data_IF_703908127708
#
_entry.id   IF_703908127708
#
_cell.length_a   1.000
_cell.length_b   1.000
_cell.length_c   1.000
_cell.angle_alpha   90.00
_cell.angle_beta   90.00
_cell.angle_gamma   90.00
#
_symmetry.space_group_name_H-M   'P 1'
#
loop_
_entity.id
_entity.type
_entity.pdbx_description
1 polymer ?
#
# COMPACT_ATOMS: atom_id res chain seq x y z
N UNK A 1 -62.82 2.07 19.77
CA UNK A 1 -62.23 3.33 19.08
C UNK A 1 -61.36 2.49 18.03
N UNK A 2 -61.76 2.50 16.76
CA UNK A 2 -60.89 1.97 15.84
C UNK A 2 -59.93 3.44 15.43
N UNK A 3 -58.82 2.90 15.34
CA UNK A 3 -57.60 3.52 14.14
C UNK A 3 -56.85 2.44 13.41
N UNK A 4 -57.36 2.15 12.10
CA UNK A 4 -56.76 2.33 11.07
C UNK A 4 -55.08 1.62 11.19
N UNK A 5 -54.89 0.36 11.16
CA UNK A 5 -53.82 0.04 10.11
C UNK A 5 -53.77 0.18 8.78
N UNK A 6 -52.67 0.76 8.30
CA UNK A 6 -52.13 1.40 6.78
C UNK A 6 -50.89 0.12 6.63
N UNK A 7 -51.59 -0.56 5.92
CA UNK A 7 -51.13 -2.10 4.96
C UNK A 7 -50.49 -0.95 3.89
N UNK A 8 -48.94 -0.81 4.27
CA UNK A 8 -47.85 -0.57 2.57
C UNK A 8 -47.76 -1.69 2.32
N UNK A 9 -48.84 -1.51 0.84
CA UNK A 9 -48.79 -3.12 0.04
C UNK A 9 -47.36 -4.03 -0.30
N UNK A 10 -47.19 -4.76 -0.08
CA UNK A 10 -46.27 -5.56 -0.77
C UNK A 10 -46.50 -5.44 -2.42
N UNK A 11 -45.97 -4.11 -2.90
CA UNK A 11 -46.13 -3.97 -4.27
C UNK A 11 -45.12 -5.10 -4.79
N UNK A 12 -45.25 -6.07 -6.09
CA UNK A 12 -44.15 -7.36 -6.09
C UNK A 12 -42.85 -6.59 -7.05
N UNK A 13 -42.12 -7.08 -6.07
CA UNK A 13 -40.75 -7.36 -6.02
C UNK A 13 -40.28 -6.95 -7.75
N UNK A 14 -40.28 -6.24 -8.91
CA UNK A 14 -39.40 -6.92 -9.93
C UNK A 14 -38.96 -7.78 -9.88
N UNK A 15 -38.95 -9.24 -10.76
CA UNK A 15 -38.27 -10.27 -10.76
C UNK A 15 -36.68 -9.65 -11.23
N UNK A 16 -35.57 -10.07 -10.32
CA UNK A 16 -34.29 -9.74 -10.41
C UNK A 16 -33.44 -9.85 -11.63
N UNK A 17 -33.21 -8.38 -12.22
CA UNK A 17 -32.70 -9.03 -13.99
C UNK A 17 -31.71 -10.06 -13.41
N UNK A 18 -31.71 -11.05 -14.10
CA UNK A 18 -30.83 -12.39 -13.90
C UNK A 18 -29.19 -11.24 -13.66
N UNK A 19 -28.22 -11.97 -12.90
CA UNK A 19 -26.85 -11.44 -12.69
C UNK A 19 -26.32 -11.20 -14.18
N UNK A 20 -25.55 -10.32 -15.00
CA UNK A 20 -24.99 -10.33 -15.99
C UNK A 20 -24.10 -11.30 -16.14
N UNK A 21 -23.80 -11.88 -18.10
CA UNK A 21 -23.24 -13.44 -17.80
C UNK A 21 -21.95 -12.82 -17.61
N UNK A 22 -21.06 -11.01 -17.86
CA UNK A 22 -19.84 -10.76 -17.99
C UNK A 22 -20.04 -9.46 -17.56
N UNK A 23 -18.90 -9.26 -16.77
CA UNK A 23 -18.04 -8.16 -16.60
C UNK A 23 -16.67 -8.29 -17.52
N UNK A 24 -16.49 -7.67 -18.54
CA UNK A 24 -14.99 -7.73 -18.89
C UNK A 24 -13.72 -7.65 -18.36
N UNK A 25 -13.93 -7.01 -17.14
CA UNK A 25 -13.10 -6.35 -16.59
C UNK A 25 -13.12 -6.51 -15.13
N UNK A 26 -11.99 -7.07 -14.09
CA UNK A 26 -12.48 -7.63 -12.77
C UNK A 26 -11.19 -7.31 -12.44
N UNK A 27 -10.81 -6.32 -10.72
CA UNK A 27 -9.85 -6.52 -9.98
C UNK A 27 -10.98 -6.41 -8.59
N UNK A 28 -10.57 -7.22 -7.69
CA UNK A 28 -11.05 -7.80 -6.85
C UNK A 28 -11.19 -6.23 -5.77
N UNK A 29 -9.79 -5.35 -5.67
CA UNK A 29 -9.90 -4.60 -4.39
C UNK A 29 -10.53 -2.75 -5.47
N UNK A 30 -10.75 -2.60 -6.55
CA UNK A 30 -11.54 -1.77 -7.28
C UNK A 30 -12.72 -2.42 -7.28
N UNK A 31 -13.44 -3.28 -7.37
CA UNK A 31 -14.33 -3.92 -7.16
C UNK A 31 -15.57 -3.69 -6.30
N UNK A 32 -14.48 -4.40 -5.17
CA UNK A 32 -15.58 -3.64 -3.55
C UNK A 32 -15.79 -2.10 -3.56
N UNK A 33 -14.34 -1.15 -3.99
CA UNK A 33 -15.08 0.27 -4.18
C UNK A 33 -16.24 0.32 -5.05
N UNK A 34 -16.49 -0.21 -6.14
CA UNK A 34 -17.36 0.38 -7.46
C UNK A 34 -18.71 -0.17 -7.05
N UNK A 35 -18.42 -1.29 -6.16
CA UNK A 35 -20.08 -1.86 -5.56
C UNK A 35 -20.30 -0.98 -4.92
N UNK A 36 -19.49 -0.65 -3.86
CA UNK A 36 -20.28 0.81 -2.86
C UNK A 36 -20.77 2.09 -3.55
N UNK A 37 -19.64 2.80 -4.59
CA UNK A 37 -20.43 3.50 -5.40
C UNK A 37 -21.61 3.13 -6.00
N UNK A 38 -21.93 1.82 -6.87
CA UNK A 38 -23.39 1.46 -6.99
C UNK A 38 -24.42 1.11 -6.70
N UNK A 39 -24.25 0.69 -5.39
CA UNK A 39 -24.98 0.69 -4.40
C UNK A 39 -25.36 1.72 -3.79
N UNK A 40 -24.55 3.02 -3.74
CA UNK A 40 -25.02 4.29 -3.21
C UNK A 40 -25.88 4.77 -4.32
N UNK A 41 -25.53 4.96 -5.72
CA UNK A 41 -26.05 5.41 -6.79
C UNK A 41 -27.42 5.16 -7.20
N UNK A 42 -27.43 4.09 -6.91
CA UNK A 42 -28.78 3.31 -6.98
C UNK A 42 -30.00 2.88 -5.64
N UNK A 43 -29.24 3.51 -4.97
CA UNK A 43 -30.01 3.15 -3.23
C UNK A 43 -30.24 2.15 -3.09
N UNK A 44 -29.32 1.25 -3.50
CA UNK A 44 -29.52 -0.14 -2.91
C UNK A 44 -28.27 -1.22 -2.56
N UNK A 45 -28.44 -2.06 -1.84
CA UNK A 45 -27.45 -2.52 -1.47
C UNK A 45 -27.20 -3.82 -2.58
N UNK A 46 -26.29 -3.93 -2.92
CA UNK A 46 -25.48 -4.92 -4.11
C UNK A 46 -24.44 -5.67 -2.80
N UNK A 47 -24.37 -7.08 -3.15
CA UNK A 47 -22.95 -8.30 -3.02
C UNK A 47 -22.09 -7.72 -3.47
N UNK A 48 -20.71 -8.19 -2.57
CA UNK A 48 -19.50 -8.07 -3.73
C UNK A 48 -19.72 -9.40 -4.80
N UNK A 49 -20.15 -10.07 -5.14
CA UNK A 49 -20.52 -10.74 -6.88
C UNK A 49 -21.09 -10.26 -7.50
N UNK A 50 -21.48 -8.81 -7.19
CA UNK A 50 -22.83 -8.34 -8.13
C UNK A 50 -22.07 -8.10 -9.86
N UNK A 51 -22.77 -8.22 -9.99
CA UNK A 51 -22.07 -7.75 -11.97
C UNK A 51 -23.14 -6.32 -11.90
N UNK A 52 -22.20 -5.83 -13.23
CA UNK A 52 -23.00 -4.27 -13.84
C UNK A 52 -22.91 -4.26 -15.21
N UNK A 53 -23.94 -4.59 -15.51
CA UNK A 53 -24.17 -4.22 -17.66
C UNK A 53 -23.41 -3.08 -18.32
N UNK A 54 -22.40 -3.42 -19.45
CA UNK A 54 -22.03 -2.03 -19.57
C UNK A 54 -22.87 -1.07 -20.10
N UNK A 55 -24.12 -0.91 -20.05
CA UNK A 55 -25.65 0.02 -20.03
C UNK A 55 -25.54 0.60 -19.00
N UNK A 56 -25.63 0.25 -17.90
CA UNK A 56 -25.55 0.68 -16.78
C UNK A 56 -23.97 1.69 -16.38
N UNK A 57 -22.83 1.01 -16.97
CA UNK A 57 -21.96 1.90 -16.69
C UNK A 57 -21.93 2.89 -17.61
N UNK A 58 -22.46 3.01 -19.01
CA UNK A 58 -22.44 3.75 -19.99
C UNK A 58 -23.29 5.43 -19.48
N UNK A 59 -24.42 4.91 -18.76
CA UNK A 59 -25.25 6.14 -18.00
C UNK A 59 -24.74 6.86 -16.69
N UNK A 60 -23.47 6.74 -16.01
CA UNK A 60 -22.77 7.24 -15.82
C UNK A 60 -22.17 8.36 -15.84
N UNK A 61 -22.75 9.62 -15.19
CA UNK A 61 -22.28 10.81 -15.32
C UNK A 61 -21.28 11.84 -14.37
N UNK A 62 -20.72 12.65 -14.91
CA UNK A 62 -19.81 13.36 -13.73
C UNK A 62 -20.48 13.69 -12.44
N UNK A 63 -21.69 14.41 -12.30
CA UNK A 63 -22.29 14.55 -11.55
C UNK A 63 -22.50 13.15 -10.24
N UNK A 64 -22.97 12.30 -10.73
CA UNK A 64 -23.18 11.31 -10.28
C UNK A 64 -21.83 10.74 -9.41
N UNK A 65 -20.42 11.19 -9.93
CA UNK A 65 -19.58 10.36 -9.22
C UNK A 65 -18.96 11.73 -8.59
N UNK A 66 -19.35 13.21 -8.54
CA UNK A 66 -18.85 14.57 -7.60
C UNK A 66 -19.76 14.52 -6.52
N UNK A 67 -20.95 14.12 -6.63
CA UNK A 67 -21.84 13.91 -5.51
C UNK A 67 -22.07 12.62 -4.48
N UNK A 68 -21.03 11.40 -4.68
CA UNK A 68 -20.71 10.40 -4.60
C UNK A 68 -19.43 10.43 -3.76
N UNK A 69 -18.14 11.71 -4.48
CA UNK A 69 -17.45 12.08 -3.37
C UNK A 69 -17.71 12.93 -2.67
N UNK A 70 -18.77 13.67 -2.34
CA UNK A 70 -18.95 14.87 -1.89
C UNK A 70 -19.74 14.20 -0.18
N UNK A 71 -20.63 13.01 -1.04
CA UNK A 71 -21.11 11.97 0.20
C UNK A 71 -20.21 11.28 1.67
N UNK A 72 -19.18 10.95 0.21
CA UNK A 72 -17.90 9.88 0.85
C UNK A 72 -17.08 10.76 1.93
N UNK A 73 -16.72 12.27 1.31
CA UNK A 73 -16.35 13.13 2.25
C UNK A 73 -16.80 14.22 2.98
N UNK A 74 -18.23 14.44 3.07
CA UNK A 74 -18.99 15.02 4.29
C UNK A 74 -19.87 14.40 4.52
N UNK A 75 -20.47 13.23 4.25
CA UNK A 75 -21.57 12.82 4.39
C UNK A 75 -22.93 13.26 3.92
N UNK A 76 -22.68 14.29 3.32
CA UNK A 76 -24.03 14.90 2.08
C UNK A 76 -23.74 15.24 0.56
N UNK A 77 -24.63 15.32 -0.14
CA UNK A 77 -24.42 15.80 -1.32
C UNK A 77 -24.43 17.23 -1.51
N UNK A 78 -24.91 17.91 -1.01
CA UNK A 78 -25.57 19.43 -0.71
C UNK A 78 -23.99 20.10 -0.20
N UNK A 79 -23.04 20.49 -0.89
CA UNK A 79 -21.36 21.02 -0.11
C UNK A 79 -21.58 22.01 -1.47
N UNK A 80 -21.63 23.62 -0.68
CA UNK A 80 -20.59 24.66 -1.38
C UNK A 80 -19.26 24.69 -0.62
N UNK A 81 -18.80 24.55 -1.76
CA UNK A 81 -16.90 24.88 -1.39
C UNK A 81 -16.43 26.38 -0.66
N UNK A 82 -17.60 26.90 -1.63
CA UNK A 82 -16.93 28.68 -0.70
C UNK A 82 -17.33 29.04 0.54
N UNK A 83 -18.72 28.34 1.12
CA UNK A 83 -18.83 28.36 2.82
C UNK A 83 -18.80 27.30 3.77
N UNK A 84 -17.76 26.26 3.05
CA UNK A 84 -17.85 24.83 4.26
C UNK A 84 -17.61 25.09 5.48
N UNK A 85 -17.94 25.32 6.18
CA UNK A 85 -17.53 25.07 7.77
C UNK A 85 -17.69 23.68 8.03
N UNK A 86 -17.85 23.05 7.46
CA UNK A 86 -17.76 21.14 7.81
C UNK A 86 -16.37 20.44 7.40
N UNK A 87 -15.40 20.05 8.35
CA UNK A 87 -14.44 19.55 7.82
C UNK A 87 -14.90 17.97 6.86
N UNK A 88 -13.53 18.36 6.20
CA UNK A 88 -14.28 16.30 5.38
C UNK A 88 -13.38 15.02 6.39
N UNK A 89 -14.33 14.06 6.61
CA UNK A 89 -14.35 13.02 7.31
C UNK A 89 -13.47 11.57 6.89
N UNK A 90 -12.95 12.30 5.72
CA UNK A 90 -12.06 11.10 4.76
C UNK A 90 -10.91 11.99 4.52
N UNK A 91 -9.78 11.05 3.55
CA UNK A 91 -8.58 11.78 3.05
C UNK A 91 -8.88 11.61 1.15
N UNK A 92 -8.44 12.94 1.12
CA UNK A 92 -8.40 12.94 -0.53
C UNK A 92 -7.90 12.03 -0.80
N UNK A 93 -6.53 10.86 -0.56
CA UNK A 93 -6.56 9.74 -0.91
C UNK A 93 -7.34 8.47 -1.19
N UNK A 94 -8.27 8.45 -0.29
CA UNK A 94 -9.89 7.36 0.07
C UNK A 94 -10.53 8.08 -1.47
N UNK A 95 -10.59 8.95 -1.60
CA UNK A 95 -11.50 9.81 -2.60
C UNK A 95 -10.64 9.63 -4.15
N UNK A 96 -9.11 9.67 -4.23
CA UNK A 96 -8.43 8.96 -5.34
C UNK A 96 -8.58 7.29 -5.31
N UNK A 97 -9.24 6.85 -4.62
CA UNK A 97 -8.79 5.30 -4.58
C UNK A 97 -10.19 4.82 -5.22
N UNK A 98 -11.17 5.25 -4.76
CA UNK A 98 -12.57 5.30 -5.18
C UNK A 98 -13.03 6.00 -6.50
N UNK A 99 -12.10 6.90 -6.81
CA UNK A 99 -12.45 7.26 -8.23
C UNK A 99 -11.49 6.53 -9.12
N UNK A 100 -10.56 5.69 -8.97
CA UNK A 100 -9.46 5.30 -9.26
C UNK A 100 -10.66 3.65 -9.46
N UNK A 101 -10.76 3.22 -8.72
CA UNK A 101 -12.23 2.42 -8.96
C UNK A 101 -12.89 2.21 -9.44
N UNK A 102 -13.71 3.70 -9.65
CA UNK A 102 -14.94 4.03 -10.53
C UNK A 102 -14.10 3.96 -12.60
N UNK A 103 -13.12 4.59 -12.30
CA UNK A 103 -12.86 5.06 -13.52
C UNK A 103 -11.32 3.62 -13.96
N UNK A 104 -11.67 2.30 -13.77
CA UNK A 104 -11.36 1.36 -14.23
C UNK A 104 -12.46 0.02 -14.89
N UNK A 105 -13.67 0.73 -14.45
CA UNK A 105 -14.53 -0.14 -15.15
C UNK A 105 -15.23 0.77 -16.26
N UNK A 106 -14.98 2.21 -16.04
CA UNK A 106 -15.37 2.80 -16.75
C UNK A 106 -14.68 2.97 -19.00
N UNK A 107 -15.58 2.70 -19.80
CA UNK A 107 -15.47 2.13 -21.45
C UNK A 107 -14.51 2.87 -21.54
N UNK A 108 -14.32 4.13 -21.81
CA UNK A 108 -13.50 4.99 -22.60
C UNK A 108 -12.85 5.74 -21.40
N UNK A 109 -11.28 4.87 -21.13
CA UNK A 109 -10.88 5.08 -19.77
C UNK A 109 -9.67 6.31 -19.69
N UNK A 110 -9.09 6.59 -21.20
CA UNK A 110 -8.21 7.07 -21.86
C UNK A 110 -8.82 8.81 -21.52
N UNK A 111 -10.14 8.90 -22.23
CA UNK A 111 -10.79 9.95 -22.66
C UNK A 111 -10.75 11.08 -21.70
N UNK A 112 -10.22 11.97 -21.41
CA UNK A 112 -11.16 13.50 -20.44
C UNK A 112 -12.63 13.80 -21.07
N UNK A 113 -13.00 13.86 -20.05
CA UNK A 113 -15.03 14.36 -20.12
C UNK A 113 -14.68 15.61 -20.73
N UNK A 114 -15.87 15.40 -22.36
CA UNK A 114 -15.82 16.70 -22.69
C UNK A 114 -17.23 17.56 -22.71
N UNK A 115 -17.88 16.89 -22.05
CA UNK A 115 -19.48 17.39 -21.33
C UNK A 115 -20.19 16.20 -21.91
N UNK A 116 -19.99 15.70 -22.95
CA UNK A 116 -21.21 14.57 -23.40
C UNK A 116 -20.25 13.08 -23.58
N UNK A 117 -19.26 13.10 -23.80
CA UNK A 117 -18.78 11.75 -23.84
C UNK A 117 -17.14 11.79 -22.89
N UNK A 118 -16.30 10.54 -22.71
CA UNK A 118 -15.53 10.72 -22.28
C UNK A 118 -15.18 9.81 -20.57
N UNK A 119 -14.42 9.81 -20.07
CA UNK A 119 -14.25 9.18 -18.88
C UNK A 119 -14.95 10.23 -17.62
N UNK A 120 -15.83 9.49 -17.35
CA UNK A 120 -16.75 10.45 -15.99
C UNK A 120 -15.57 11.33 -15.23
N UNK A 121 -14.61 10.00 -14.15
CA UNK A 121 -14.20 10.77 -13.00
C UNK A 121 -12.63 11.69 -13.61
N UNK A 122 -13.14 12.08 -15.19
CA UNK A 122 -11.61 12.88 -15.36
C UNK A 122 -12.42 14.55 -15.63
N UNK A 123 -13.53 14.76 -15.13
CA UNK A 123 -14.20 15.71 -15.26
C UNK A 123 -13.81 16.81 -14.28
N UNK A 124 -13.92 17.75 -14.52
CA UNK A 124 -13.24 18.69 -13.25
C UNK A 124 -14.36 19.05 -12.26
N UNK A 125 -15.38 19.14 -12.08
CA UNK A 125 -16.44 18.65 -11.02
C UNK A 125 -15.85 17.63 -9.86
N UNK A 126 -15.22 16.45 -10.50
CA UNK A 126 -14.78 14.84 -9.67
C UNK A 126 -13.52 16.03 -9.29
N UNK A 127 -12.62 16.22 -10.35
CA UNK A 127 -11.63 16.42 -9.49
C UNK A 127 -11.34 17.86 -8.47
N UNK A 128 -12.38 18.73 -8.79
CA UNK A 128 -12.53 19.73 -7.55
C UNK A 128 -12.87 19.32 -5.83
N UNK A 129 -13.63 18.24 -6.04
CA UNK A 129 -13.86 17.59 -4.84
C UNK A 129 -12.90 17.02 -4.26
N UNK A 130 -11.81 16.42 -4.88
CA UNK A 130 -10.91 15.68 -4.61
C UNK A 130 -10.08 16.90 -4.06
N UNK A 131 -9.29 18.15 -4.65
CA UNK A 131 -8.53 19.29 -4.20
C UNK A 131 -9.03 19.97 -3.28
N UNK A 132 -10.23 20.23 -3.16
CA UNK A 132 -11.00 20.66 -2.06
C UNK A 132 -10.55 19.92 -0.90
N UNK A 133 -10.74 19.07 -0.75
CA UNK A 133 -10.29 18.23 0.52
C UNK A 133 -8.90 18.04 0.83
N UNK A 134 -7.78 17.84 -0.47
CA UNK A 134 -6.83 18.46 -0.17
C UNK A 134 -6.43 19.47 -0.11
N UNK A 135 -6.91 20.21 -0.42
CA UNK A 135 -7.04 22.20 0.32
C UNK A 135 -7.33 21.99 1.83
N UNK A 136 -8.13 21.49 2.43
CA UNK A 136 -8.46 21.26 3.73
C UNK A 136 -7.31 20.12 4.39
N UNK A 137 -7.01 19.13 4.12
CA UNK A 137 -6.13 18.58 4.82
C UNK A 137 -4.63 19.80 5.10
N UNK A 138 -3.80 20.03 3.87
CA UNK A 138 -2.95 21.51 4.12
C UNK A 138 -3.35 22.39 5.28
N UNK A 139 -4.54 22.54 4.92
CA UNK A 139 -5.14 23.93 6.12
C UNK A 139 -5.30 23.45 7.83
N UNK A 140 -5.09 21.82 7.89
CA UNK A 140 -4.90 21.25 9.02
C UNK A 140 -6.56 21.11 9.25
N UNK A 141 -7.70 21.10 8.60
CA UNK A 141 -8.86 21.32 8.84
C UNK A 141 -9.36 20.22 8.19
N UNK A 142 -8.80 19.09 7.59
CA UNK A 142 -8.90 17.97 7.19
C UNK A 142 -8.91 16.49 8.04
N UNK A 143 -8.70 15.41 7.28
CA UNK A 143 -8.62 13.95 8.70
C UNK A 143 -7.15 14.36 8.56
N UNK A 144 -7.04 14.11 10.14
CA UNK A 144 -5.46 13.84 10.24
C UNK A 144 -4.64 12.56 9.93
N UNK A 145 -3.58 12.71 8.76
CA UNK A 145 -2.61 11.68 8.56
C UNK A 145 -2.77 10.66 9.61
N UNK A 146 -2.62 9.36 8.99
CA UNK A 146 -2.55 8.14 10.08
C UNK A 146 -1.10 7.16 8.93
N UNK A 147 -0.51 8.15 8.08
CA UNK A 147 0.66 7.64 7.71
C UNK A 147 1.90 7.18 8.72
N UNK A 148 2.69 6.32 8.42
CA UNK A 148 3.35 5.84 9.51
C UNK A 148 5.03 6.49 9.53
N UNK A 149 5.05 7.15 10.75
CA UNK A 149 6.29 8.07 10.69
C UNK A 149 7.81 7.53 10.53
N UNK A 150 8.78 8.15 10.49
CA UNK A 150 10.32 7.59 10.36
C UNK A 150 10.47 6.72 11.55
N UNK A 151 11.09 6.01 11.88
CA UNK A 151 12.05 5.62 13.33
C UNK A 151 13.21 6.61 13.34
N UNK A 152 13.20 6.61 14.70
CA UNK A 152 14.37 7.62 15.11
C UNK A 152 16.02 6.64 15.05
N UNK A 153 16.97 7.35 15.16
CA UNK A 153 17.74 5.97 15.28
C UNK A 153 17.75 5.33 16.69
N UNK A 154 17.41 6.42 17.61
CA UNK A 154 17.24 4.98 18.80
C UNK A 154 16.35 4.43 19.12
N UNK A 155 15.23 4.08 18.22
CA UNK A 155 14.02 3.60 17.88
C UNK A 155 14.50 2.38 16.53
N UNK A 156 15.24 2.56 16.28
CA UNK A 156 15.65 1.42 14.92
C UNK A 156 16.57 0.33 15.71
N UNK A 157 17.58 1.08 16.44
CA UNK A 157 18.41 0.50 17.29
C UNK A 157 17.66 -0.24 18.16
N UNK A 158 17.01 0.01 18.75
CA UNK A 158 16.47 -0.82 19.78
C UNK A 158 15.26 -1.69 19.01
N UNK A 159 15.24 -1.84 18.19
CA UNK A 159 14.53 -2.54 17.00
C UNK A 159 15.42 -3.93 16.92
N UNK A 160 16.27 -3.47 16.55
CA UNK A 160 17.69 -4.40 16.08
C UNK A 160 18.41 -4.87 17.21
N UNK A 161 18.60 -4.34 18.40
CA UNK A 161 18.78 -5.19 19.38
C UNK A 161 17.37 -6.26 20.12
N UNK A 162 16.39 -5.70 19.75
CA UNK A 162 15.11 -6.77 19.85
C UNK A 162 15.15 -7.95 19.13
N UNK A 163 15.48 -7.90 18.35
CA UNK A 163 15.84 -8.62 17.07
C UNK A 163 17.09 -9.87 17.73
N UNK A 164 18.18 -9.10 17.78
CA UNK A 164 19.54 -9.77 18.17
C UNK A 164 19.77 -9.84 19.63
N UNK A 165 18.64 -10.07 20.80
CA UNK A 165 18.56 -10.56 21.66
C UNK A 165 18.63 -12.22 21.95
N UNK A 166 18.28 -12.59 20.86
CA UNK A 166 17.98 -14.31 20.24
C UNK A 166 19.17 -15.16 19.64
N UNK A 167 20.63 -14.15 19.13
CA UNK A 167 21.99 -14.70 19.07
C UNK A 167 22.69 -13.85 18.70
N UNK A 168 24.47 -13.99 19.03
CA UNK A 168 25.42 -13.49 18.22
C UNK A 168 26.49 -14.49 17.92
N UNK A 169 26.70 -14.01 16.67
CA UNK A 169 28.73 -14.39 16.62
C UNK A 169 29.15 -14.25 15.06
N UNK A 170 30.60 -14.05 14.90
CA UNK A 170 30.93 -13.16 13.53
C UNK A 170 31.33 -14.63 12.69
N UNK A 171 31.21 -14.43 11.04
CA UNK A 171 32.42 -14.24 10.37
C UNK A 171 31.62 -14.36 8.91
N UNK A 172 32.56 -13.53 7.63
CA UNK A 172 32.28 -13.43 6.50
C UNK A 172 33.08 -14.50 5.36
N UNK A 173 32.31 -14.37 4.42
CA UNK A 173 32.60 -14.94 2.65
C UNK A 173 32.81 -14.09 1.90
N UNK A 174 33.88 -14.09 0.74
CA UNK A 174 34.09 -12.85 0.12
C UNK A 174 33.97 -13.20 -1.36
N UNK A 175 33.39 -12.26 -1.99
CA UNK A 175 33.36 -11.97 -3.61
C UNK A 175 34.58 -12.14 -4.13
N UNK A 176 34.34 -12.34 -5.78
CA UNK A 176 35.81 -12.58 -6.43
C UNK A 176 36.47 -11.50 -6.80
N UNK A 177 35.62 -10.28 -6.60
CA UNK A 177 36.61 -9.03 -7.00
C UNK A 177 36.71 -8.04 -6.05
N UNK A 178 35.65 -8.13 -5.18
CA UNK A 178 36.22 -7.25 -4.02
C UNK A 178 35.53 -8.09 -2.71
N UNK A 179 36.66 -8.81 -2.23
CA UNK A 179 36.34 -9.91 -1.57
C UNK A 179 34.91 -9.27 0.10
N UNK A 180 35.75 -8.15 0.37
CA UNK A 180 34.46 -7.63 1.03
C UNK A 180 33.19 -6.73 0.62
N UNK A 181 32.91 -7.05 -0.13
CA UNK A 181 31.59 -6.53 -1.29
C UNK A 181 30.95 -7.72 -1.62
N UNK A 182 29.26 -7.58 -1.82
CA UNK A 182 28.34 -8.43 -2.37
C UNK A 182 27.85 -7.51 -3.34
N UNK A 183 27.54 -8.39 -5.05
CA UNK A 183 27.14 -7.73 -5.73
C UNK A 183 25.52 -8.16 -5.81
N UNK A 184 24.82 -7.25 -6.16
CA UNK A 184 23.43 -7.59 -6.57
C UNK A 184 22.69 -6.99 -7.73
N UNK A 185 21.99 -7.78 -8.54
CA UNK A 185 21.42 -7.38 -9.41
C UNK A 185 20.13 -6.41 -9.07
N UNK A 186 19.52 -5.93 -9.52
CA UNK A 186 18.40 -4.97 -9.28
C UNK A 186 17.60 -5.19 -10.01
N UNK A 187 16.10 -5.81 -9.77
CA UNK A 187 14.87 -6.22 -10.24
C UNK A 187 14.84 -4.43 -10.50
N UNK A 188 14.12 -4.94 -12.25
CA UNK A 188 12.90 -3.63 -12.96
C UNK A 188 11.87 -3.00 -11.34
N UNK A 189 12.40 -1.58 -11.22
CA UNK A 189 10.82 -1.06 -10.18
C UNK A 189 10.35 -0.36 -11.52
N UNK A 190 8.80 -0.06 -10.80
CA UNK A 190 8.26 0.98 -11.47
C UNK A 190 8.65 2.86 -12.00
N UNK A 191 9.52 2.71 -11.08
CA UNK A 191 10.41 4.21 -11.61
C UNK A 191 11.69 3.96 -12.12
N UNK A 192 12.23 2.78 -13.18
CA UNK A 192 12.73 2.75 -13.82
C UNK A 192 12.86 2.56 -14.66
N UNK A 193 12.71 3.32 -16.39
CA UNK A 193 12.21 3.80 -17.44
C UNK A 193 13.76 3.05 -18.52
N UNK A 194 14.43 2.95 -18.06
CA UNK A 194 15.82 2.58 -18.82
C UNK A 194 16.89 1.51 -18.10
N UNK A 195 17.49 0.96 -18.99
CA UNK A 195 18.75 0.23 -18.51
C UNK A 195 19.87 0.82 -17.05
N UNK A 196 19.97 1.70 -17.71
CA UNK A 196 21.11 2.80 -16.98
C UNK A 196 20.45 3.07 -15.92
N UNK A 197 19.12 3.47 -15.73
CA UNK A 197 19.01 3.54 -14.32
C UNK A 197 18.78 2.60 -13.84
N UNK A 198 19.20 0.97 -13.56
CA UNK A 198 19.22 -0.04 -12.84
C UNK A 198 20.83 -0.77 -13.17
N UNK A 199 21.72 -0.08 -12.93
CA UNK A 199 23.06 -0.97 -12.79
C UNK A 199 23.30 -2.20 -11.52
N UNK A 200 24.04 -3.10 -11.96
CA UNK A 200 24.45 -3.82 -10.87
C UNK A 200 25.14 -3.32 -9.56
N UNK A 201 24.29 -3.73 -8.26
CA UNK A 201 24.72 -2.81 -7.21
C UNK A 201 25.63 -3.52 -6.65
N UNK A 202 26.91 -2.59 -6.36
CA UNK A 202 28.21 -3.48 -4.86
C UNK A 202 27.24 -2.83 -3.54
N UNK A 203 26.97 -3.99 -2.77
CA UNK A 203 26.62 -3.75 -1.30
C UNK A 203 27.96 -3.93 -0.93
N UNK A 204 27.85 -2.91 0.20
CA UNK A 204 29.15 -2.78 1.32
C UNK A 204 28.45 -3.27 2.70
N UNK A 205 29.10 -3.47 3.43
CA UNK A 205 29.22 -3.43 4.84
C UNK A 205 29.09 -2.21 5.48
N UNK A 206 28.25 -2.25 6.27
CA UNK A 206 28.53 -0.58 7.61
C UNK A 206 29.58 -1.03 8.13
N UNK A 207 30.19 0.15 8.60
CA UNK A 207 30.76 0.14 9.68
C UNK A 207 30.27 0.22 11.04
N UNK A 208 29.42 0.47 10.87
CA UNK A 208 28.21 0.29 12.07
C UNK A 208 27.59 -1.20 12.10
N UNK A 209 27.83 -2.19 13.24
CA UNK A 209 27.26 -3.46 13.52
C UNK A 209 25.73 -4.01 13.17
N UNK A 210 25.19 -2.44 13.94
CA UNK A 210 23.49 -2.76 14.27
C UNK A 210 23.09 -1.99 12.35
N UNK A 211 23.81 -1.55 11.94
CA UNK A 211 23.26 -1.38 10.23
C UNK A 211 23.66 -1.83 9.24
N UNK A 212 24.60 -2.91 9.78
CA UNK A 212 25.50 -3.73 9.02
C UNK A 212 24.29 -5.15 8.16
N UNK A 213 23.77 -4.33 7.08
CA UNK A 213 22.51 -6.03 6.59
C UNK A 213 23.85 -7.33 5.99
N UNK A 214 24.49 -6.83 5.77
CA UNK A 214 25.58 -7.93 5.33
C UNK A 214 26.00 -9.17 6.57
N UNK A 215 26.30 -8.25 7.59
CA UNK A 215 26.76 -8.67 9.34
C UNK A 215 25.16 -9.60 9.30
N UNK A 216 24.23 -8.95 8.95
CA UNK A 216 22.80 -10.07 9.75
C UNK A 216 22.82 -10.89 8.81
N UNK A 217 23.10 -10.68 7.30
CA UNK A 217 22.95 -12.28 6.63
C UNK A 217 23.78 -12.68 6.83
N UNK A 218 25.16 -12.76 6.97
CA UNK A 218 26.04 -13.87 7.48
C UNK A 218 25.83 -14.53 8.69
N UNK A 219 25.02 -13.74 9.13
CA UNK A 219 24.75 -14.31 10.71
C UNK A 219 23.21 -15.37 10.65
N UNK A 220 22.65 -15.08 9.88
CA UNK A 220 21.57 -15.82 9.07
C UNK A 220 22.14 -16.92 8.23
N UNK A 221 22.72 -16.83 7.61
CA UNK A 221 23.51 -18.04 7.07
C UNK A 221 23.90 -19.22 7.50
N UNK A 222 24.64 -18.43 8.62
CA UNK A 222 25.84 -19.22 9.84
C UNK A 222 24.44 -20.23 10.52
N UNK A 223 23.52 -19.82 10.85
CA UNK A 223 22.56 -20.33 11.68
C UNK A 223 21.92 -21.23 10.70
N UNK A 224 21.11 -20.71 9.96
CA UNK A 224 20.69 -21.49 9.16
C UNK A 224 21.35 -22.96 8.67
N UNK A 225 22.68 -22.92 8.39
CA UNK A 225 23.03 -23.93 7.64
C UNK A 225 23.88 -24.66 8.45
N UNK A 226 24.36 -24.28 9.25
CA UNK A 226 25.25 -24.73 10.61
C UNK A 226 23.92 -25.58 11.78
N UNK A 227 23.28 -24.80 12.42
CA UNK A 227 22.26 -24.81 13.07
C UNK A 227 21.18 -25.74 12.51
N UNK A 228 20.59 -25.21 12.04
CA UNK A 228 19.33 -25.79 10.98
C UNK A 228 18.56 -24.37 11.45
N UNK A 229 18.36 -24.12 12.48
CA UNK A 229 17.89 -22.61 12.19
C UNK A 229 17.36 -21.70 11.36
N UNK A 230 16.31 -22.15 10.39
CA UNK A 230 15.49 -21.08 9.64
C UNK A 230 14.66 -21.86 8.16
N UNK A 231 14.80 -20.95 7.56
CA UNK A 231 13.69 -21.19 6.11
C UNK A 231 14.48 -22.00 4.77
N UNK A 232 15.68 -21.74 5.38
CA UNK A 232 16.74 -22.49 3.93
C UNK A 232 17.68 -23.39 4.67
N UNK A 233 17.07 -24.79 4.21
CA UNK A 233 17.33 -26.22 4.07
C UNK A 233 18.35 -26.02 2.74
N UNK A 234 19.50 -26.97 2.83
CA UNK A 234 20.11 -27.24 1.44
C UNK A 234 19.44 -27.29 0.14
N UNK A 235 17.78 -27.55 0.01
CA UNK A 235 17.44 -27.53 -1.18
C UNK A 235 16.04 -26.55 -1.14
N UNK A 236 15.98 -25.72 -0.60
CA UNK A 236 15.06 -24.67 -0.54
C UNK A 236 15.46 -23.43 -1.41
N UNK A 237 14.10 -23.19 -2.51
CA UNK A 237 14.32 -22.73 -3.51
C UNK A 237 14.95 -20.81 -2.98
N UNK A 238 14.42 -20.52 -1.88
CA UNK A 238 14.41 -19.20 -1.05
C UNK A 238 15.01 -19.25 0.15
N UNK A 239 16.23 -18.04 0.45
CA UNK A 239 16.88 -18.02 1.57
C UNK A 239 15.97 -18.47 2.65
N UNK A 240 14.99 -17.06 2.94
CA UNK A 240 14.30 -16.27 3.82
C UNK A 240 12.98 -17.33 4.57
N UNK A 241 12.39 -18.12 3.50
CA UNK A 241 10.93 -18.94 3.48
C UNK A 241 11.39 -19.90 2.72
N UNK A 242 10.68 -21.44 3.70
CA UNK A 242 10.37 -22.48 2.90
C UNK A 242 9.50 -22.61 1.98
N UNK A 243 8.91 -21.39 1.33
CA UNK A 243 7.83 -22.21 0.72
C UNK A 243 8.73 -22.20 -0.87
N UNK A 244 8.51 -23.15 -1.43
CA UNK A 244 8.89 -23.15 -2.44
C UNK A 244 8.27 -22.49 -4.25
N UNK A 245 6.85 -22.38 -3.72
CA UNK A 245 6.10 -21.65 -4.69
C UNK A 245 6.44 -19.87 -5.35
N UNK A 246 7.32 -19.65 -6.62
CA UNK A 246 7.33 -18.37 -6.37
C UNK A 246 6.69 -17.53 -6.03
N UNK A 247 5.41 -17.76 -6.30
CA UNK A 247 4.12 -16.42 -6.29
C UNK A 247 3.78 -16.73 -4.88
N UNK A 248 4.29 -17.29 -4.15
CA UNK A 248 3.88 -17.25 -2.37
C UNK A 248 4.78 -16.78 -1.56
N UNK A 249 6.44 -17.61 -2.15
CA UNK A 249 7.61 -17.15 -1.00
C UNK A 249 7.58 -15.80 -0.80
N UNK A 250 7.86 -14.96 -1.85
CA UNK A 250 7.41 -12.85 -1.54
C UNK A 250 6.39 -12.99 -0.47
N UNK A 251 5.11 -13.52 -0.58
CA UNK A 251 4.02 -12.76 0.11
C UNK A 251 3.85 -13.87 1.70
N UNK A 252 4.18 -14.60 1.83
CA UNK A 252 4.74 -15.33 3.35
C UNK A 252 5.94 -14.50 3.74
N UNK A 253 7.10 -13.97 3.45
CA UNK A 253 7.90 -13.59 3.91
C UNK A 253 7.77 -12.49 4.75
N UNK A 254 6.78 -11.62 3.20
CA UNK A 254 6.79 -9.74 3.94
C UNK A 254 5.61 -10.09 4.88
N UNK A 255 4.52 -11.16 4.93
CA UNK A 255 3.57 -11.80 6.40
C UNK A 255 4.20 -11.85 7.91
N UNK A 256 5.68 -12.89 7.60
CA UNK A 256 6.23 -13.00 9.00
C UNK A 256 7.02 -12.22 8.75
N UNK A 257 8.25 -10.78 7.88
CA UNK A 257 8.37 -10.10 8.46
C UNK A 257 8.03 -9.19 9.28
N UNK A 258 6.37 -9.01 8.86
CA UNK A 258 5.61 -8.03 9.17
C UNK A 258 4.95 -8.87 10.67
N UNK A 259 4.90 -9.83 10.96
CA UNK A 259 4.58 -10.01 12.04
C UNK A 259 5.52 -10.08 13.40
N UNK A 260 6.47 -10.26 13.23
CA UNK A 260 7.47 -9.99 13.89
C UNK A 260 8.22 -8.75 14.13
N UNK A 261 8.13 -7.70 13.13
CA UNK A 261 8.09 -6.54 13.79
C UNK A 261 6.85 -6.16 14.38
N UNK A 262 5.93 -6.23 13.84
CA UNK A 262 4.90 -6.02 15.05
C UNK A 262 5.15 -6.37 16.51
N UNK A 263 5.61 -7.64 16.51
CA UNK A 263 5.98 -8.28 17.84
C UNK A 263 7.12 -7.49 18.42
N UNK A 264 8.15 -6.83 18.19
CA UNK A 264 8.78 -6.15 18.06
C UNK A 264 8.47 -4.60 18.62
N UNK A 265 7.63 -4.03 17.82
CA UNK A 265 6.84 -2.68 18.32
C UNK A 265 5.88 -2.85 19.24
N UNK A 266 5.43 -3.90 19.40
CA UNK A 266 3.99 -4.12 20.93
C UNK A 266 4.97 -4.98 22.34
N UNK A 267 6.65 -4.80 21.71
CA UNK A 267 7.28 -5.21 23.20
C UNK A 267 7.45 -4.35 24.05
N UNK A 268 7.09 -3.69 25.33
CA UNK A 268 7.13 -3.15 26.34
C UNK A 268 8.72 -2.21 26.18
N UNK A 269 9.94 -3.22 26.25
CA UNK A 269 10.77 -2.29 25.84
C UNK A 269 11.18 -1.08 24.63
N UNK A 270 10.61 -1.71 23.25
CA UNK A 270 10.33 -0.67 22.63
C UNK A 270 9.40 0.33 22.69
N UNK A 271 8.43 -0.37 23.37
CA UNK A 271 7.15 0.72 23.58
C UNK A 271 7.98 2.12 24.66
N UNK A 272 8.99 1.96 25.28
CA UNK A 272 8.84 2.98 26.19
C UNK A 272 10.23 3.74 25.60
N UNK A 273 10.48 3.63 25.02
CA UNK A 273 11.05 4.33 23.69
C UNK A 273 10.23 5.24 23.22
N UNK A 274 9.31 4.39 22.55
CA UNK A 274 8.70 4.73 21.01
C UNK A 274 7.34 6.01 21.51
N UNK A 275 6.86 5.69 22.50
CA UNK A 275 6.04 6.90 23.46
C UNK A 275 6.41 7.66 23.63
N UNK A 276 7.85 8.20 23.51
CA UNK A 276 8.40 9.86 23.77
C UNK A 276 8.33 10.69 22.32
N UNK A 277 7.20 9.59 21.06
CA UNK A 277 7.28 10.24 19.82
C UNK A 277 6.31 9.67 19.51
N UNK A 278 5.27 10.92 19.40
CA UNK A 278 3.77 10.43 18.55
C UNK A 278 3.80 10.33 17.30
N UNK A 279 2.70 9.57 16.61
CA UNK A 279 2.81 9.13 15.32
C UNK A 279 2.50 7.16 15.14
N UNK A 280 2.51 6.76 13.74
CA UNK A 280 1.97 5.61 13.84
C UNK A 280 3.32 4.84 13.52
N UNK A 281 4.03 3.92 13.85
CA UNK A 281 5.08 2.90 13.50
C UNK A 281 4.74 1.96 12.49
N UNK A 282 5.48 1.24 11.30
CA UNK A 282 5.16 -0.26 10.70
C UNK A 282 6.24 -0.64 10.14
N UNK A 283 6.52 -1.80 8.91
CA UNK A 283 7.16 -1.25 8.57
C UNK A 283 7.76 -0.68 7.64
N UNK A 284 6.61 0.40 6.99
CA UNK A 284 7.20 1.58 6.04
C UNK A 284 8.22 2.55 6.76
N UNK A 285 7.80 1.99 8.85
CA UNK A 285 9.09 3.32 9.39
C UNK A 285 10.60 2.94 9.31
N UNK A 286 10.86 2.07 9.02
CA UNK A 286 12.19 0.94 8.77
C UNK A 286 12.72 1.53 7.43
N UNK A 287 11.88 1.45 6.34
CA UNK A 287 12.49 2.17 4.94
C UNK A 287 12.45 3.00 4.78
N UNK A 288 11.40 4.37 5.80
CA UNK A 288 11.80 5.70 5.74
C UNK A 288 12.97 6.29 6.57
N UNK A 289 13.09 5.60 7.50
CA UNK A 289 14.29 5.67 8.81
C UNK A 289 15.64 5.86 7.71
N UNK A 290 15.65 4.54 6.87
CA UNK A 290 17.15 4.25 6.06
C UNK A 290 17.35 5.32 4.90
N UNK A 291 15.79 6.20 4.90
CA UNK A 291 16.17 7.20 3.35
C UNK A 291 16.33 8.09 3.81
N UNK A 292 15.75 8.72 5.71
CA UNK A 292 16.05 10.05 6.43
C UNK A 292 17.41 9.96 6.74
N UNK A 293 18.27 8.58 7.22
CA UNK A 293 19.49 8.55 7.72
C UNK A 293 20.65 8.99 6.33
N UNK A 294 20.36 8.93 5.40
CA UNK A 294 21.40 9.05 4.07
C UNK A 294 21.06 10.14 3.70
N UNK A 295 19.99 10.55 4.16
CA UNK A 295 19.59 12.14 3.31
C UNK A 295 20.30 12.85 4.90
N UNK A 296 20.24 12.83 5.71
CA UNK A 296 20.74 13.29 7.03
C UNK A 296 22.56 13.18 6.95
N UNK A 297 23.12 12.27 6.11
CA UNK A 297 24.79 12.04 6.26
C UNK A 297 25.03 12.04 4.29
N UNK A 298 24.04 13.68 4.20
CA UNK A 298 24.59 14.25 2.66
C UNK A 298 24.37 13.74 1.54
N UNK A 299 23.40 12.26 1.41
CA UNK A 299 22.92 11.80 0.06
C UNK A 299 21.99 12.93 -0.42
N UNK A 300 21.84 12.94 -2.05
CA UNK A 300 20.75 13.84 -2.43
C UNK A 300 19.99 12.50 -2.49
N UNK A 301 17.93 13.61 -3.11
CA UNK A 301 16.90 12.95 -3.37
C UNK A 301 17.29 11.67 -4.38
N UNK A 302 17.72 11.95 -5.64
CA UNK A 302 18.24 11.30 -6.36
C UNK A 302 18.68 10.01 -6.19
N UNK A 303 20.42 9.78 -5.45
CA UNK A 303 20.62 9.03 -4.76
C UNK A 303 20.17 7.69 -3.98
N UNK A 304 18.75 8.55 -3.39
CA UNK A 304 17.90 8.08 -2.60
C UNK A 304 17.32 7.22 -3.03
N UNK A 305 16.72 7.56 -4.25
CA UNK A 305 15.70 6.93 -4.74
C UNK A 305 16.30 5.80 -5.56
N UNK A 306 17.48 6.18 -5.99
CA UNK A 306 18.05 4.81 -6.94
C UNK A 306 18.26 3.50 -6.20
N UNK A 307 18.12 3.76 -4.61
CA UNK A 307 18.54 2.53 -3.82
C UNK A 307 17.61 1.25 -4.12
N UNK A 308 18.04 0.35 -3.99
CA UNK A 308 17.18 -0.79 -4.23
C UNK A 308 16.66 -1.30 -2.38
N UNK A 309 15.14 -1.24 -3.16
CA UNK A 309 13.74 -2.41 -2.50
C UNK A 309 14.24 -3.63 -2.78
N UNK A 310 14.99 -4.41 -2.55
CA UNK A 310 15.36 -5.71 -3.28
C UNK A 310 15.08 -6.91 -2.50
N UNK A 311 14.86 -7.95 -3.50
CA UNK A 311 14.34 -8.96 -3.13
C UNK A 311 16.19 -9.21 -3.54
N UNK A 312 16.62 -10.10 -2.45
CA UNK A 312 18.08 -11.31 -2.43
C UNK A 312 16.86 -12.38 -3.31
N UNK A 313 17.29 -13.04 -4.35
CA UNK A 313 17.09 -14.23 -4.76
C UNK A 313 18.60 -14.98 -4.96
N UNK A 314 18.83 -16.27 -5.28
CA UNK A 314 19.71 -17.01 -5.27
C UNK A 314 19.85 -17.05 -6.90
N UNK A 315 20.95 -16.27 -7.69
CA UNK A 315 21.20 -17.37 -8.95
C UNK A 315 21.62 -18.59 -9.59
N UNK A 316 20.34 -18.95 -10.00
CA UNK A 316 20.30 -20.34 -10.56
C UNK A 316 21.79 -19.79 -11.60
N UNK A 317 22.37 -21.24 -11.41
CA UNK A 317 23.37 -21.07 -12.42
C UNK A 317 23.37 -20.91 -13.58
N UNK A 318 24.50 -20.35 -14.01
CA UNK A 318 24.93 -20.25 -15.90
C UNK A 318 26.23 -21.49 -15.47
#
# INVERSE_FOLDING_TARGET
MANAGAAFGLEDVPDLPEAPTEQPKYNRDYHRLFVKFMSWLHKRTYTKAARFQPSALAGIQPHHVADYLKWRAYGTTDVDFKDLEQNPTCRSSTLEQDKKAISFYMPIKGATWNGTSGNPTKSDPVNEVVKEVKKAETQHRGKKSCATRDLTETEYRKVVHELYGKGSFESTIPASRLPFALSCKVHWSKNISEERQCPDQIILGSMDTDFCAMLGLANYMEASFNYGYGAAGREDAFLFTPESDPKLAPKHCNAAYRNILKAVFLSAPFLAVALLIAGVLGSHSIRKFAATLARGMGATADEVDIRVAGRLACLDGC
#
